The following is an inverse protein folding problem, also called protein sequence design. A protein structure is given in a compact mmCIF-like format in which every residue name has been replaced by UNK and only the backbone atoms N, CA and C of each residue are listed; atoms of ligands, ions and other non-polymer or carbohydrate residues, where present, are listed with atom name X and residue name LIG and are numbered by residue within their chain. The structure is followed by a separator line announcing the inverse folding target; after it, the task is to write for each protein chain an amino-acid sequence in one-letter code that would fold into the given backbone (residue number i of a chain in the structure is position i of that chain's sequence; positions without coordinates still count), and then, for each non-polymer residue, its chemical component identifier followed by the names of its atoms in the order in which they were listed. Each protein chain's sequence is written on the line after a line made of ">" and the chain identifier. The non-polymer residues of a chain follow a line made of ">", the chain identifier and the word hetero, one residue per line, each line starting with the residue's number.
data_IF_249238645525
#
_entry.id   IF_249238645525
#
_cell.length_a   1.000
_cell.length_b   1.000
_cell.length_c   1.000
_cell.angle_alpha   90.00
_cell.angle_beta   90.00
_cell.angle_gamma   90.00
#
_symmetry.space_group_name_H-M   'P 1'
#
loop_
_entity.id
_entity.type
_entity.pdbx_description
1 polymer ?
#
# COMPACT_ATOMS: atom_id res chain seq x y z
N UNK A 1 29.58 -15.40 44.10
CA UNK A 1 28.88 -15.71 43.01
C UNK A 1 29.18 -15.83 42.03
N UNK A 2 29.66 -16.40 41.39
CA UNK A 2 30.81 -15.79 40.23
C UNK A 2 29.63 -16.61 38.97
N UNK A 3 29.41 -15.27 37.46
CA UNK A 3 28.83 -15.36 36.49
C UNK A 3 29.90 -16.08 35.71
N UNK A 4 28.88 -17.20 34.83
CA UNK A 4 29.33 -17.84 34.20
C UNK A 4 28.89 -17.37 32.90
N UNK A 5 30.12 -16.60 31.91
CA UNK A 5 29.51 -16.40 31.00
C UNK A 5 29.62 -17.14 29.93
N UNK A 6 28.85 -18.23 29.28
CA UNK A 6 28.94 -19.24 28.19
C UNK A 6 29.20 -18.37 27.05
N UNK A 7 30.48 -19.47 26.44
CA UNK A 7 31.13 -18.37 25.74
C UNK A 7 30.55 -19.04 24.04
N UNK A 8 29.30 -20.25 24.31
CA UNK A 8 28.59 -20.45 22.75
C UNK A 8 27.46 -19.76 22.19
N UNK A 9 27.15 -18.65 22.96
CA UNK A 9 25.89 -17.83 22.72
C UNK A 9 26.43 -17.00 21.33
N UNK A 10 25.96 -18.18 20.36
CA UNK A 10 25.58 -17.33 18.91
C UNK A 10 24.81 -16.95 19.10
N UNK A 11 24.71 -15.37 18.86
CA UNK A 11 23.60 -14.59 18.29
C UNK A 11 23.19 -14.68 17.37
N UNK A 12 21.82 -14.80 17.25
CA UNK A 12 21.18 -14.58 15.82
C UNK A 12 21.43 -13.67 15.31
N UNK A 13 22.33 -13.63 13.77
CA UNK A 13 22.65 -13.10 13.05
C UNK A 13 21.60 -11.89 12.84
N UNK A 14 21.57 -10.52 12.80
CA UNK A 14 20.50 -9.87 12.84
C UNK A 14 20.39 -9.81 11.23
N UNK A 15 19.13 -10.16 10.62
CA UNK A 15 18.84 -9.81 9.15
C UNK A 15 19.47 -8.56 8.33
N UNK A 16 19.31 -7.51 9.36
CA UNK A 16 20.07 -6.05 9.09
C UNK A 16 21.50 -6.36 8.38
N UNK A 17 22.30 -7.35 8.35
CA UNK A 17 23.49 -7.07 8.02
C UNK A 17 23.81 -7.35 6.91
N UNK A 18 23.30 -7.92 6.01
CA UNK A 18 23.51 -7.89 3.90
C UNK A 18 22.47 -7.63 3.61
N UNK A 19 21.85 -6.75 3.63
CA UNK A 19 21.14 -5.55 2.49
C UNK A 19 21.60 -5.13 1.82
N UNK A 20 21.71 -5.66 0.19
CA UNK A 20 22.36 -5.01 -1.00
C UNK A 20 21.98 -3.96 -1.22
N UNK A 21 22.67 -2.79 -1.48
CA UNK A 21 21.77 -1.50 -1.56
C UNK A 21 21.02 -2.04 -2.89
N UNK A 22 19.90 -1.46 -3.63
CA UNK A 22 19.63 -1.09 -4.45
C UNK A 22 20.44 -0.17 -5.53
N UNK A 23 20.96 -0.43 -6.61
CA UNK A 23 21.61 0.70 -7.41
C UNK A 23 21.22 0.85 -8.74
N UNK A 24 21.10 1.80 -9.53
CA UNK A 24 20.86 1.44 -10.90
C UNK A 24 19.52 1.30 -11.71
N UNK A 25 19.59 0.86 -12.16
CA UNK A 25 18.25 0.23 -12.94
C UNK A 25 17.41 -0.95 -11.85
N UNK A 26 18.15 -1.38 -10.93
CA UNK A 26 17.35 -2.07 -9.98
C UNK A 26 16.24 -0.80 -9.01
N UNK A 27 17.22 -0.33 -8.81
CA UNK A 27 16.61 1.14 -7.79
C UNK A 27 15.42 1.61 -8.46
N UNK A 28 15.59 2.07 -9.74
CA UNK A 28 14.51 2.74 -10.53
C UNK A 28 13.41 1.86 -10.87
N UNK A 29 13.41 0.16 -11.24
CA UNK A 29 12.38 -0.22 -11.57
C UNK A 29 11.89 -0.30 -9.89
N UNK A 30 12.35 -0.55 -9.34
CA UNK A 30 12.03 -0.98 -7.80
C UNK A 30 10.78 0.42 -7.07
N UNK A 31 11.43 1.44 -7.38
CA UNK A 31 10.67 2.65 -7.26
C UNK A 31 9.10 2.98 -8.02
N UNK A 32 9.27 2.61 -9.40
CA UNK A 32 8.44 2.05 -10.67
C UNK A 32 7.28 1.60 -9.62
N UNK A 33 7.72 0.06 -9.28
CA UNK A 33 7.04 -1.01 -8.81
C UNK A 33 5.94 -0.21 -7.36
N UNK A 34 6.93 0.03 -6.81
CA UNK A 34 6.80 1.43 -5.63
C UNK A 34 5.21 2.09 -5.94
N UNK A 35 5.35 3.09 -6.48
CA UNK A 35 4.36 4.03 -7.24
C UNK A 35 3.18 3.37 -7.93
N UNK A 36 3.22 2.35 -8.57
CA UNK A 36 2.53 1.37 -9.49
C UNK A 36 1.60 0.81 -8.50
N UNK A 37 1.90 -0.19 -7.64
CA UNK A 37 1.35 -0.62 -5.85
C UNK A 37 0.42 0.77 -5.02
N UNK A 38 1.58 1.77 -5.05
CA UNK A 38 0.67 2.80 -4.39
C UNK A 38 -0.82 3.64 -4.66
N UNK A 39 -0.60 3.94 -6.43
CA UNK A 39 -1.42 3.84 -6.91
C UNK A 39 -2.83 3.05 -7.08
N UNK A 40 -2.43 1.70 -7.23
CA UNK A 40 -3.35 0.88 -7.28
C UNK A 40 -4.03 0.85 -5.91
N UNK A 41 -3.28 0.36 -4.87
CA UNK A 41 -3.91 0.35 -3.47
C UNK A 41 -5.25 1.48 -3.05
N UNK A 42 -4.45 3.04 -3.29
CA UNK A 42 -5.18 3.73 -3.11
C UNK A 42 -6.13 3.97 -4.02
N UNK A 43 -6.53 3.70 -4.90
CA UNK A 43 -7.37 3.61 -6.02
C UNK A 43 -8.43 2.57 -5.16
N UNK A 44 -7.86 0.97 -4.95
CA UNK A 44 -8.99 -0.06 -4.41
C UNK A 44 -9.45 0.16 -2.89
N UNK A 45 -8.52 1.03 -2.20
CA UNK A 45 -8.99 1.41 -0.83
C UNK A 45 -10.40 2.39 -0.86
N UNK A 46 -10.36 3.51 -1.92
CA UNK A 46 -11.64 4.39 -2.23
C UNK A 46 -12.62 3.68 -2.95
N UNK A 47 -12.44 2.77 -3.65
CA UNK A 47 -13.61 1.87 -4.39
C UNK A 47 -14.65 1.38 -3.39
N UNK A 48 -13.81 0.17 -2.71
CA UNK A 48 -14.00 -0.91 -1.57
C UNK A 48 -14.86 0.22 -0.65
N UNK A 49 -14.13 1.35 -0.09
CA UNK A 49 -15.06 2.03 0.85
C UNK A 49 -16.53 2.85 -0.02
N UNK A 50 -16.21 3.07 -1.16
CA UNK A 50 -17.89 3.67 -1.82
C UNK A 50 -18.48 2.62 -1.33
N UNK A 51 -18.06 1.41 -1.76
CA UNK A 51 -19.06 0.28 -2.16
C UNK A 51 -19.61 -0.19 -0.68
N UNK A 52 -18.50 0.39 0.88
CA UNK A 52 -18.99 -0.25 2.12
C UNK A 52 -18.48 -1.58 1.89
N UNK A 53 -17.47 -2.01 1.36
CA UNK A 53 -17.17 -3.69 1.82
C UNK A 53 -15.76 -3.51 2.59
N UNK A 54 -15.80 -4.92 3.69
CA UNK A 54 -15.21 -4.73 4.81
C UNK A 54 -13.87 -4.67 5.16
N UNK A 55 -13.15 -4.65 3.70
CA UNK A 55 -11.62 -5.43 4.18
C UNK A 55 -11.09 -3.44 3.36
N UNK A 56 -12.17 -2.67 3.36
CA UNK A 56 -11.44 -1.54 2.85
C UNK A 56 -10.30 -1.16 3.42
N UNK A 57 -10.16 -1.41 4.87
CA UNK A 57 -9.24 -0.85 5.99
C UNK A 57 -8.02 -1.72 5.75
N UNK A 58 -8.16 -2.85 5.16
CA UNK A 58 -7.09 -3.70 5.04
C UNK A 58 -5.99 -3.24 4.00
N UNK A 59 -6.58 -2.87 2.70
CA UNK A 59 -6.61 -2.35 1.86
C UNK A 59 -5.63 -1.21 1.77
N UNK A 60 -6.35 0.10 2.81
CA UNK A 60 -5.71 1.08 3.27
C UNK A 60 -4.24 0.57 3.96
N UNK A 61 -4.07 -0.34 4.53
CA UNK A 61 -2.90 -0.39 5.41
C UNK A 61 -2.37 -0.84 4.32
N UNK A 62 -2.60 -1.31 3.20
CA UNK A 62 -1.70 -1.81 2.40
C UNK A 62 -0.98 -0.72 1.45
N UNK A 63 -1.71 0.43 1.59
CA UNK A 63 -1.11 1.28 0.34
C UNK A 63 -0.10 2.37 1.73
N UNK A 64 -0.56 2.20 2.91
CA UNK A 64 0.30 3.39 3.38
C UNK A 64 1.58 2.26 3.57
N UNK A 65 1.81 0.91 4.08
CA UNK A 65 2.75 0.23 4.21
C UNK A 65 3.67 0.60 2.82
N UNK A 66 3.46 0.87 1.39
CA UNK A 66 4.02 1.28 0.44
C UNK A 66 4.51 2.76 0.16
N UNK A 67 3.46 3.58 1.09
CA UNK A 67 4.20 4.86 1.15
C UNK A 67 4.73 5.19 2.24
N UNK A 68 5.26 4.71 3.55
CA UNK A 68 6.17 4.19 4.58
C UNK A 68 7.65 3.63 3.89
N UNK A 69 7.11 2.55 2.68
CA UNK A 69 8.35 2.43 2.37
C UNK A 69 8.86 2.90 1.15
N UNK A 70 8.35 3.65 0.53
CA UNK A 70 8.57 5.01 -0.37
C UNK A 70 9.37 5.86 0.73
N UNK A 71 8.68 6.12 1.40
CA UNK A 71 9.82 7.31 2.19
C UNK A 71 10.87 7.26 3.19
N UNK A 72 10.76 5.55 3.49
CA UNK A 72 12.20 5.48 4.16
C UNK A 72 13.16 5.01 2.44
N UNK A 73 13.11 4.75 1.49
CA UNK A 73 13.88 4.88 0.89
C UNK A 73 14.16 5.00 -0.32
N UNK A 74 13.45 5.94 -0.94
CA UNK A 74 12.82 7.16 -1.37
C UNK A 74 12.58 8.54 -0.77
N UNK A 75 13.12 9.10 -0.04
CA UNK A 75 12.37 10.12 1.03
C UNK A 75 12.50 11.74 -0.28
N UNK A 76 12.96 11.61 -1.13
CA UNK A 76 12.89 12.83 -2.29
C UNK A 76 11.71 12.83 -3.11
N UNK A 77 11.49 11.63 -3.22
CA UNK A 77 10.17 11.57 -4.24
C UNK A 77 8.93 11.47 -3.31
N UNK A 78 9.11 10.97 -2.31
CA UNK A 78 7.81 10.86 -0.66
C UNK A 78 7.74 12.55 -1.08
N UNK A 79 8.35 13.37 -0.35
CA UNK A 79 8.46 14.65 -0.32
C UNK A 79 7.86 15.49 -1.73
N UNK A 80 8.25 15.29 -2.73
CA UNK A 80 8.10 16.11 -3.74
C UNK A 80 6.10 15.55 -4.31
N UNK A 81 5.81 13.99 -4.07
CA UNK A 81 4.43 13.35 -4.46
C UNK A 81 3.15 13.41 -3.17
N UNK A 82 4.14 13.12 -1.86
CA UNK A 82 2.60 13.02 -0.56
C UNK A 82 2.09 14.33 -1.14
N UNK A 83 2.09 15.52 -1.35
CA UNK A 83 1.17 16.64 -1.28
C UNK A 83 -0.16 16.94 -2.13
N UNK A 84 0.21 15.59 -3.16
CA UNK A 84 -0.37 15.29 -4.49
C UNK A 84 -1.38 14.21 -4.17
N UNK A 85 -1.18 13.15 -3.63
CA UNK A 85 -1.43 11.60 -3.29
C UNK A 85 -2.56 12.12 -2.77
N UNK A 86 -3.16 12.88 -1.72
CA UNK A 86 -4.80 13.12 -1.53
C UNK A 86 -5.51 13.68 -2.69
N UNK A 87 -5.44 13.91 -3.31
CA UNK A 87 -5.83 14.54 -4.78
C UNK A 87 -6.48 13.42 -5.75
N UNK A 88 -5.18 13.34 -6.14
CA UNK A 88 -5.85 11.54 -6.84
C UNK A 88 -6.57 10.55 -6.39
N UNK A 89 -6.50 10.43 -5.04
CA UNK A 89 -7.70 9.70 -3.88
C UNK A 89 -8.99 9.87 -4.92
N UNK A 90 -9.68 11.18 -4.63
CA UNK A 90 -10.50 11.66 -5.11
C UNK A 90 -11.23 11.69 -6.36
N UNK A 91 -10.58 11.22 -7.34
CA UNK A 91 -11.29 10.71 -8.80
C UNK A 91 -12.04 9.89 -8.58
N UNK A 92 -11.91 8.37 -8.08
CA UNK A 92 -12.42 7.20 -8.04
C UNK A 92 -13.61 7.09 -6.85
N UNK A 93 -13.59 7.86 -6.16
CA UNK A 93 -14.36 8.63 -4.96
C UNK A 93 -15.75 8.89 -5.15
N UNK A 94 -16.85 8.49 -4.78
CA UNK A 94 -17.98 8.60 -5.07
C UNK A 94 -19.33 8.53 -3.72
N UNK A 95 -20.00 9.25 -3.38
CA UNK A 95 -20.73 8.44 -2.46
C UNK A 95 -21.56 7.43 -2.29
N UNK A 96 -21.86 6.74 -1.26
CA UNK A 96 -22.46 5.71 -1.31
C UNK A 96 -24.25 5.24 -1.79
N UNK A 97 -24.40 4.51 -2.99
CA UNK A 97 -25.17 4.69 -4.44
C UNK A 97 -25.27 5.56 -5.54
N UNK A 98 -24.07 6.25 -5.61
CA UNK A 98 -24.10 7.18 -6.48
C UNK A 98 -22.97 5.87 -7.52
N UNK A 99 -23.04 6.22 -8.86
CA UNK A 99 -22.27 5.34 -9.56
C UNK A 99 -21.25 6.13 -10.53
N UNK A 100 -19.79 5.89 -10.23
CA UNK A 100 -19.48 6.65 -10.82
C UNK A 100 -18.53 5.47 -12.46
N UNK A 101 -17.90 6.03 -12.88
CA UNK A 101 -17.72 5.40 -14.48
C UNK A 101 -16.41 4.82 -14.11
N UNK A 102 -15.00 5.86 -13.13
CA UNK A 102 -13.86 5.49 -13.37
C UNK A 102 -14.21 4.66 -11.64
N UNK A 103 -14.56 4.08 -11.15
CA UNK A 103 -14.96 3.34 -10.23
C UNK A 103 -14.77 1.81 -10.77
N UNK A 104 -13.73 1.03 -10.47
CA UNK A 104 -13.84 -0.25 -10.84
C UNK A 104 -14.87 -1.12 -10.71
N UNK A 105 -15.27 -1.24 -9.29
CA UNK A 105 -16.23 -2.02 -9.03
C UNK A 105 -17.82 -1.51 -9.39
N UNK A 106 -18.59 -0.07 -9.54
CA UNK A 106 -19.09 0.07 -10.37
C UNK A 106 -19.38 0.12 -11.80
N UNK A 107 -18.28 -0.41 -12.78
CA UNK A 107 -17.98 -0.70 -14.03
C UNK A 107 -18.03 -2.49 -14.24
N UNK A 108 -17.89 -3.20 -13.24
CA UNK A 108 -17.99 -4.62 -12.59
C UNK A 108 -19.31 -4.95 -13.02
N UNK A 109 -20.26 -4.01 -11.89
CA UNK A 109 -21.74 -4.16 -11.39
C UNK A 109 -22.54 -2.97 -12.22
N UNK A 110 -22.73 -2.66 -13.45
CA UNK A 110 -23.33 -2.09 -14.33
C UNK A 110 -25.18 -2.20 -13.87
N UNK A 111 -25.83 -1.06 -13.27
CA UNK A 111 -26.88 -1.10 -12.55
C UNK A 111 -27.95 -2.32 -13.05
N UNK A 112 -28.36 -2.87 -11.71
CA UNK A 112 -29.50 -3.81 -11.85
C UNK A 112 -28.97 -5.74 -11.28
N UNK A 113 -27.69 -5.34 -10.98
CA UNK A 113 -27.08 -6.79 -9.93
C UNK A 113 -27.19 -6.73 -9.02
N UNK A 114 -28.07 -7.47 -7.72
CA UNK A 114 -28.05 -7.17 -6.45
C UNK A 114 -26.54 -8.04 -6.03
N UNK A 115 -26.10 -6.91 -5.05
CA UNK A 115 -24.77 -7.36 -4.45
C UNK A 115 -25.11 -8.09 -3.23
N UNK A 116 -24.85 -9.91 -3.33
CA UNK A 116 -24.95 -10.76 -2.28
C UNK A 116 -24.41 -10.12 -0.96
N UNK A 117 -25.01 -10.00 -0.16
CA UNK A 117 -24.56 -9.98 0.92
C UNK A 117 -23.22 -11.00 1.27
N UNK A 118 -21.71 -10.55 1.60
CA UNK A 118 -21.00 -12.00 2.65
C UNK A 118 -21.83 -12.75 3.87
N UNK A 119 -21.22 -13.75 2.74
CA UNK A 119 -21.96 -14.91 4.42
C UNK A 119 -20.95 -14.94 5.54
#
# INVERSE_FOLDING_TARGET
>A
MTTTTNPDRIEPVRDDEYAVPLTGLRRTRHLTRLLEMRDMFARLSTERYCHSLDDSGDVFTLMANVEEEIAVLYPDVHAALFPTWVSQIGEAGHEPGQYNPRCGICRAHPRGAPLRPAA
#
